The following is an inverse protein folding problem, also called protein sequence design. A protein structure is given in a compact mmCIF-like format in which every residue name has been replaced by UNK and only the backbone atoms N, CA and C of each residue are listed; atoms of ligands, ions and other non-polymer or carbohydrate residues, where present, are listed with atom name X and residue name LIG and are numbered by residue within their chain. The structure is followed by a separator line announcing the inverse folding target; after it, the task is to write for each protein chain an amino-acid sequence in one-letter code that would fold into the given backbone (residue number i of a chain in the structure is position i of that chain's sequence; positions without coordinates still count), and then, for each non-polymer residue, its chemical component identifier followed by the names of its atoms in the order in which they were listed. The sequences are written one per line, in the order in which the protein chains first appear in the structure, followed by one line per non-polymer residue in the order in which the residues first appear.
data_IF_441800726493
#
_entry.id   IF_441800726493
#
_cell.length_a   1.000
_cell.length_b   1.000
_cell.length_c   1.000
_cell.angle_alpha   90.00
_cell.angle_beta   90.00
_cell.angle_gamma   90.00
#
_symmetry.space_group_name_H-M   'P 1'
#
loop_
_entity.id
_entity.type
_entity.pdbx_description
1 polymer ?
#
# COMPACT_ATOMS: atom_id res chain seq x y z
N UNK A 1 -17.47 -1.68 1.12
CA UNK A 1 -17.71 -0.37 1.79
C UNK A 1 -17.00 -0.30 3.34
N UNK A 2 -16.11 1.07 3.63
CA UNK A 2 -15.49 0.90 4.32
C UNK A 2 -16.54 1.97 5.44
N UNK A 3 -16.08 1.68 6.74
CA UNK A 3 -17.02 2.24 8.07
C UNK A 3 -16.83 3.55 8.11
N UNK A 4 -17.27 4.78 8.03
CA UNK A 4 -16.79 6.24 8.26
C UNK A 4 -16.19 7.18 6.68
N UNK A 5 -15.85 5.73 5.55
CA UNK A 5 -15.66 6.25 4.33
C UNK A 5 -16.03 6.14 3.50
N UNK A 6 -17.06 5.25 3.18
CA UNK A 6 -18.40 4.96 2.36
C UNK A 6 -17.49 3.67 1.34
N UNK A 7 -17.61 3.61 -0.19
CA UNK A 7 -17.06 2.97 -0.94
C UNK A 7 -15.84 3.22 -1.63
N UNK A 8 -14.92 2.77 -1.44
CA UNK A 8 -13.52 2.84 -2.30
C UNK A 8 -13.04 1.83 -2.93
N UNK A 9 -12.22 1.92 -3.76
CA UNK A 9 -11.36 1.04 -4.74
C UNK A 9 -10.20 0.78 -3.92
N UNK A 10 -9.85 -0.50 -3.37
CA UNK A 10 -8.66 -0.98 -3.09
C UNK A 10 -7.70 -1.99 -4.51
N UNK A 11 -6.52 -1.86 -4.32
CA UNK A 11 -5.64 -3.16 -5.29
C UNK A 11 -5.38 -3.89 -3.55
N UNK A 12 -5.15 -5.05 -3.89
CA UNK A 12 -4.57 -6.21 -3.55
C UNK A 12 -3.61 -6.78 -4.13
N UNK A 13 -1.81 -6.23 -3.69
CA UNK A 13 -0.74 -6.72 -3.87
C UNK A 13 -0.06 -7.73 -3.10
N UNK A 14 0.72 -8.65 -3.36
CA UNK A 14 1.68 -9.33 -3.07
C UNK A 14 3.11 -9.72 -2.89
N UNK A 15 4.04 -9.04 -2.03
CA UNK A 15 4.99 -8.68 -2.23
C UNK A 15 6.27 -9.51 -0.93
N UNK A 16 5.54 -10.84 -0.70
CA UNK A 16 6.27 -11.31 0.82
C UNK A 16 4.95 -11.72 2.17
N UNK A 17 4.27 -11.27 1.35
CA UNK A 17 2.62 -10.60 2.47
C UNK A 17 2.01 -10.01 1.61
N UNK A 18 0.76 -9.71 1.76
CA UNK A 18 -0.80 -9.55 1.23
C UNK A 18 -0.93 -8.10 2.22
N UNK A 19 -0.81 -6.76 1.08
CA UNK A 19 -1.48 -5.67 1.13
C UNK A 19 -2.69 -4.83 0.68
N UNK A 20 -3.29 -4.25 0.96
CA UNK A 20 -4.42 -3.23 0.20
C UNK A 20 -3.86 -2.28 0.36
N UNK A 21 -4.07 -1.73 -1.27
CA UNK A 21 -3.99 -0.31 -1.61
C UNK A 21 -4.86 0.32 -1.92
N UNK A 22 -4.27 1.85 -1.68
CA UNK A 22 -5.29 2.99 -2.14
C UNK A 22 -5.03 4.12 -1.96
N UNK A 23 -5.14 5.31 -2.26
CA UNK A 23 -4.79 6.72 -2.55
C UNK A 23 -5.07 7.31 -0.93
N UNK A 24 -4.56 7.72 -0.42
CA UNK A 24 -5.27 8.35 0.98
C UNK A 24 -6.48 9.17 0.20
N UNK A 25 -6.81 9.90 -0.33
CA UNK A 25 -7.39 11.07 -1.23
C UNK A 25 -8.51 10.05 -1.40
N UNK A 26 -8.97 9.10 -1.77
CA UNK A 26 -10.48 8.53 -1.37
C UNK A 26 -10.93 8.35 0.10
N UNK A 27 -10.36 8.54 0.83
CA UNK A 27 -10.33 8.80 2.16
C UNK A 27 -10.73 10.14 2.95
N UNK A 28 -10.66 11.47 1.90
CA UNK A 28 -10.11 12.48 2.62
C UNK A 28 -9.13 12.96 2.97
N UNK A 29 -8.00 12.34 3.03
CA UNK A 29 -6.88 12.27 3.15
C UNK A 29 -5.54 12.57 2.37
N UNK A 30 -4.57 12.74 2.80
CA UNK A 30 -3.25 12.92 2.75
C UNK A 30 -1.68 12.58 3.44
N UNK A 31 -1.24 11.58 2.75
CA UNK A 31 -0.13 10.97 3.52
C UNK A 31 0.88 11.70 3.89
N UNK A 32 1.58 13.12 2.99
CA UNK A 32 2.09 14.29 3.77
C UNK A 32 1.58 14.67 4.92
N UNK A 33 0.29 15.44 5.02
CA UNK A 33 -0.10 16.59 5.39
C UNK A 33 -0.92 15.86 6.76
N UNK A 34 -1.50 15.22 6.40
CA UNK A 34 -2.60 14.42 7.10
C UNK A 34 -2.07 14.22 8.09
N UNK A 35 -2.62 13.92 9.79
CA UNK A 35 -2.30 13.46 11.38
C UNK A 35 -2.36 11.88 11.07
N UNK A 36 -0.66 11.71 11.58
CA UNK A 36 -0.70 10.35 11.22
C UNK A 36 -1.71 9.22 12.13
N UNK A 37 -2.04 9.32 13.11
CA UNK A 37 -3.79 8.90 13.57
C UNK A 37 -4.72 9.25 12.71
N UNK A 38 -5.10 9.82 12.08
CA UNK A 38 -6.13 10.02 11.27
C UNK A 38 -5.88 9.12 10.07
N UNK A 39 -4.57 8.87 9.35
CA UNK A 39 -3.93 7.78 8.57
C UNK A 39 -4.49 6.51 9.19
N UNK A 40 -3.64 6.22 10.24
CA UNK A 40 -3.80 5.11 11.01
C UNK A 40 -5.68 4.41 11.39
N UNK A 41 -6.05 5.54 11.57
CA UNK A 41 -7.55 5.07 11.93
C UNK A 41 -8.33 4.99 10.46
N UNK A 42 -7.89 5.44 9.39
CA UNK A 42 -8.47 5.17 8.07
C UNK A 42 -7.98 3.66 7.33
N UNK A 43 -6.36 3.88 8.06
CA UNK A 43 -5.95 2.57 6.98
C UNK A 43 -6.41 1.15 7.97
N UNK A 44 -6.62 0.92 9.29
CA UNK A 44 -7.18 -0.04 10.01
C UNK A 44 -8.69 0.03 9.15
N UNK A 45 -9.04 0.46 9.58
CA UNK A 45 -10.84 0.64 9.17
C UNK A 45 -11.04 -0.28 7.57
N UNK A 46 -9.73 0.18 6.74
CA UNK A 46 -9.86 -0.32 5.37
C UNK A 46 -9.50 -1.79 5.33
N UNK A 47 -8.32 -2.20 5.99
CA UNK A 47 -8.24 -3.02 6.87
C UNK A 47 -9.03 -4.18 7.29
N UNK A 48 -9.61 -4.01 8.39
CA UNK A 48 -10.82 -4.63 8.39
C UNK A 48 -12.35 -4.96 8.00
N UNK A 49 -12.51 -3.45 6.79
CA UNK A 49 -13.03 -4.02 5.84
C UNK A 49 -13.16 -4.95 4.44
N UNK A 50 -11.94 -4.98 4.67
CA UNK A 50 -10.82 -5.84 3.16
C UNK A 50 -10.97 -7.31 3.74
N UNK A 51 -10.54 -8.02 5.49
CA UNK A 51 -10.93 -9.19 5.94
C UNK A 51 -12.28 -9.60 5.91
N UNK A 52 -12.97 -8.75 6.29
CA UNK A 52 -14.86 -8.97 6.38
C UNK A 52 -14.88 -9.49 5.05
N UNK A 53 -14.65 -8.92 3.87
CA UNK A 53 -15.16 -8.65 2.23
C UNK A 53 -15.18 -9.68 1.37
N UNK A 54 -13.31 -9.96 1.49
CA UNK A 54 -12.58 -10.69 0.64
C UNK A 54 -11.50 -11.81 1.53
N UNK A 55 -12.12 -13.01 1.06
CA UNK A 55 -11.16 -13.74 1.71
C UNK A 55 -9.58 -14.39 0.58
N UNK A 56 -8.88 -14.47 1.33
CA UNK A 56 -7.67 -14.13 0.41
C UNK A 56 -7.25 -15.71 -0.06
N UNK A 57 -6.17 -15.88 -0.99
CA UNK A 57 -5.60 -17.02 -1.65
C UNK A 57 -4.10 -16.79 -1.65
N UNK A 58 -3.52 -17.59 -1.43
CA UNK A 58 -1.91 -18.15 -2.04
C UNK A 58 -1.80 -19.13 -2.50
N UNK A 59 -1.08 -18.97 -3.87
CA UNK A 59 -0.91 -20.31 -4.65
C UNK A 59 -0.59 -21.13 -3.91
N UNK A 60 0.84 -20.96 -3.46
CA UNK A 60 1.24 -22.22 -2.89
C UNK A 60 1.30 -22.52 -1.27
N UNK A 61 0.77 -21.58 -0.63
CA UNK A 61 0.22 -21.66 0.93
C UNK A 61 -0.43 -21.07 1.63
N UNK A 62 -1.70 -22.10 1.91
CA UNK A 62 -2.24 -21.33 2.97
C UNK A 62 -2.19 -19.85 4.52
N UNK A 63 -1.09 -20.49 4.72
CA UNK A 63 -0.36 -19.82 5.78
C UNK A 63 -0.16 -18.73 5.26
N UNK A 64 0.04 -17.90 4.08
CA UNK A 64 0.56 -17.05 3.62
C UNK A 64 -0.27 -16.36 3.22
N UNK A 65 -1.98 -16.56 3.23
CA UNK A 65 -3.15 -16.32 2.68
C UNK A 65 -3.86 -15.08 3.51
N UNK A 66 -3.11 -14.46 4.57
CA UNK A 66 -3.70 -13.37 5.31
C UNK A 66 -3.36 -11.83 4.84
N UNK A 67 -4.32 -11.05 5.15
CA UNK A 67 -3.99 -9.62 4.76
C UNK A 67 -2.92 -9.23 5.96
N UNK A 68 -1.83 -8.48 5.53
CA UNK A 68 -0.60 -7.69 6.64
C UNK A 68 -1.43 -6.52 6.91
N UNK A 69 -1.69 -5.86 5.90
CA UNK A 69 -2.24 -4.21 6.30
C UNK A 69 -3.03 -3.46 5.23
N UNK A 70 -2.55 -2.08 5.82
CA UNK A 70 -3.17 -1.43 4.47
C UNK A 70 -1.67 -0.27 4.71
N UNK A 71 -1.85 0.07 2.88
CA UNK A 71 -0.57 0.70 2.53
C UNK A 71 -1.43 2.22 1.97
N UNK A 72 -1.40 3.37 2.38
CA UNK A 72 -2.06 4.23 1.63
C UNK A 72 -1.03 5.40 1.07
N UNK A 73 -1.25 5.36 0.35
CA UNK A 73 -0.45 6.32 -1.11
C UNK A 73 -0.70 7.60 -1.32
N UNK A 74 -0.27 8.41 -1.55
CA UNK A 74 -0.32 9.73 -2.70
C UNK A 74 -0.99 9.84 -3.98
N UNK A 75 -1.29 8.59 -4.24
CA UNK A 75 -2.28 8.52 -6.15
C UNK A 75 -1.02 7.94 -7.08
N UNK A 76 0.11 8.94 -7.01
CA UNK A 76 1.36 8.79 -7.95
C UNK A 76 1.88 7.70 -8.56
N UNK A 77 1.10 6.72 -8.90
CA UNK A 77 1.25 5.23 -9.19
C UNK A 77 1.96 5.46 -10.46
N UNK A 78 1.68 6.08 -11.36
CA UNK A 78 2.18 6.30 -13.27
C UNK A 78 3.59 6.66 -12.55
N UNK A 79 4.47 6.38 -13.21
CA UNK A 79 5.95 6.76 -13.66
C UNK A 79 6.23 8.08 -13.60
N UNK A 80 7.20 8.65 -12.64
CA UNK A 80 7.79 9.32 -12.41
C UNK A 80 9.42 9.45 -12.12
N UNK A 81 10.28 10.60 -11.80
CA UNK A 81 11.33 10.91 -11.40
C UNK A 81 11.33 11.04 -10.27
N UNK A 82 10.45 11.55 -9.53
CA UNK A 82 9.72 11.85 -8.42
C UNK A 82 9.26 10.98 -7.01
N UNK A 83 10.27 10.91 -5.99
CA UNK A 83 9.63 9.59 -5.36
C UNK A 83 7.73 9.85 -5.24
N UNK A 84 7.46 8.76 -5.09
CA UNK A 84 5.96 8.34 -5.04
C UNK A 84 5.78 8.48 -3.20
N UNK A 85 5.00 8.76 -2.74
CA UNK A 85 5.16 8.62 -0.55
C UNK A 85 4.13 7.43 -0.47
N UNK A 86 4.11 7.08 0.55
CA UNK A 86 3.32 6.00 1.28
C UNK A 86 3.48 6.06 2.78
N UNK A 87 2.44 5.37 3.26
CA UNK A 87 2.47 4.93 5.06
C UNK A 87 2.20 3.77 4.88
N UNK A 88 2.30 2.75 5.99
CA UNK A 88 2.35 1.58 5.89
C UNK A 88 1.80 1.23 7.22
N UNK A 89 -0.05 0.78 7.51
CA UNK A 89 -0.50 0.37 8.70
C UNK A 89 -0.50 -0.80 8.39
N UNK A 90 0.31 -1.63 9.83
CA UNK A 90 -0.26 -3.43 10.19
C UNK A 90 -0.52 -3.40 10.91
N UNK A 91 -0.96 -5.36 11.64
CA UNK A 91 -1.12 -5.48 12.80
C UNK A 91 -1.71 -4.52 13.58
N UNK A 92 -1.39 -5.01 14.72
CA UNK A 92 -2.45 -4.13 15.83
C UNK A 92 -1.75 -2.07 15.78
N UNK A 93 -2.41 -1.41 14.17
CA UNK A 93 -2.55 0.08 14.37
C UNK A 93 -1.08 0.54 14.39
N UNK A 94 0.19 -0.46 14.38
CA UNK A 94 1.85 -0.04 13.78
C UNK A 94 1.97 0.56 12.34
N UNK A 95 2.71 1.41 12.79
CA UNK A 95 2.98 2.20 11.55
C UNK A 95 4.43 1.87 11.28
N UNK A 96 4.91 1.35 9.75
CA UNK A 96 6.09 1.51 9.90
C UNK A 96 6.70 2.51 9.08
N UNK A 97 8.26 2.56 9.91
CA UNK A 97 8.62 3.71 9.45
C UNK A 97 9.68 3.63 8.03
N UNK A 98 9.83 2.89 7.64
CA UNK A 98 10.17 2.85 5.95
C UNK A 98 9.17 2.87 5.08
N UNK A 99 9.57 2.55 3.95
CA UNK A 99 8.79 2.57 3.18
C UNK A 99 7.70 1.45 2.70
N UNK A 100 8.73 0.73 3.52
CA UNK A 100 7.90 -1.24 3.33
C UNK A 100 8.26 -1.71 2.28
N UNK A 101 9.55 -2.60 2.90
CA UNK A 101 10.18 -3.47 1.83
C UNK A 101 9.02 -4.25 0.78
N UNK A 102 8.25 -5.40 1.67
CA UNK A 102 7.56 -6.33 0.74
C UNK A 102 6.40 -5.14 0.40
N UNK A 103 6.01 -4.41 0.83
CA UNK A 103 5.01 -2.99 0.16
C UNK A 103 5.52 -2.48 -1.13
N UNK A 104 6.42 -2.24 -1.01
CA UNK A 104 7.55 -1.74 -2.44
C UNK A 104 7.37 -2.73 -3.06
N UNK A 105 7.83 -4.24 -3.11
CA UNK A 105 7.56 -5.11 -4.16
C UNK A 105 6.46 -5.39 -4.70
N UNK A 106 4.96 -5.51 -3.66
CA UNK A 106 3.79 -5.89 -4.17
C UNK A 106 3.31 -4.62 -4.76
N UNK A 107 3.69 -3.05 -4.67
CA UNK A 107 3.67 -2.12 -5.40
C UNK A 107 4.10 -1.91 -6.88
N UNK A 108 5.38 -2.23 -6.87
CA UNK A 108 5.84 -2.66 -7.87
C UNK A 108 5.33 -3.67 -8.91
N UNK A 109 5.12 -4.39 -8.27
CA UNK A 109 4.39 -5.42 -9.11
C UNK A 109 2.70 -4.97 -9.72
N UNK A 110 2.41 -4.71 -9.21
CA UNK A 110 1.08 -3.85 -9.38
C UNK A 110 0.84 -2.71 -10.25
N UNK A 111 1.99 -1.87 -10.12
CA UNK A 111 2.40 -0.94 -11.01
C UNK A 111 3.04 -1.59 -12.44
N UNK A 112 3.63 -2.50 -12.94
CA UNK A 112 4.17 -3.16 -13.63
C UNK A 112 2.46 -3.94 -14.18
N UNK A 113 1.47 -4.49 -13.52
CA UNK A 113 0.80 -5.11 -14.20
C UNK A 113 -0.61 -4.50 -14.62
N UNK A 114 -0.44 -2.85 -14.36
CA UNK A 114 -0.93 -1.95 -14.85
C UNK A 114 -0.66 -1.17 -15.78
N UNK A 115 0.78 -1.59 -16.21
CA UNK A 115 1.55 -0.55 -17.59
C UNK A 115 1.96 0.54 -17.10
N UNK A 116 2.26 0.61 -15.71
CA UNK A 116 2.42 2.22 -15.18
C UNK A 116 3.55 2.09 -15.47
N UNK A 117 4.69 1.49 -15.07
CA UNK A 117 6.34 1.11 -15.12
C UNK A 117 6.43 0.00 -16.04
N UNK A 118 7.70 -0.29 -16.80
CA UNK A 118 8.21 -1.06 -17.59
C UNK A 118 9.33 -2.23 -16.72
N UNK A 119 9.31 -2.93 -17.22
CA UNK A 119 10.61 -4.31 -16.68
C UNK A 119 12.09 -3.06 -16.99
N UNK A 120 12.90 -3.29 -15.60
CA UNK A 120 14.22 -2.76 -15.65
C UNK A 120 13.69 -1.27 -14.97
N UNK A 121 12.60 -0.93 -15.16
CA UNK A 121 12.54 0.58 -14.58
C UNK A 121 12.25 0.76 -13.28
N UNK A 122 13.59 1.45 -12.69
CA UNK A 122 13.72 2.01 -11.32
C UNK A 122 12.40 2.98 -11.17
N UNK A 123 11.91 2.85 -9.95
CA UNK A 123 11.12 3.64 -9.62
C UNK A 123 11.32 4.10 -7.60
N UNK A 124 11.38 5.32 -7.11
CA UNK A 124 12.03 5.63 -5.94
C UNK A 124 10.28 5.85 -5.11
N UNK A 125 10.42 5.09 -3.58
CA UNK A 125 9.11 5.47 -2.72
C UNK A 125 9.79 5.55 -1.58
N UNK A 126 8.88 6.72 -0.59
CA UNK A 126 9.38 8.02 0.18
C UNK A 126 8.41 7.11 1.29
N UNK A 127 8.88 6.84 2.58
CA UNK A 127 7.75 7.22 3.82
C UNK A 127 7.42 8.39 4.26
N UNK A 128 6.32 8.35 4.52
CA UNK A 128 5.53 9.15 5.04
C UNK A 128 6.05 10.30 6.19
N UNK A 129 6.32 8.81 6.94
CA UNK A 129 7.00 9.14 8.16
C UNK A 129 8.22 9.83 8.77
N UNK A 130 9.21 9.06 7.81
CA UNK A 130 10.59 9.51 8.25
C UNK A 130 11.49 10.09 6.81
N UNK A 131 10.72 10.35 5.73
CA UNK A 131 11.33 11.10 4.48
C UNK A 131 12.00 9.77 3.68
N UNK A 132 12.64 8.13 4.30
CA UNK A 132 13.55 7.37 4.06
C UNK A 132 13.33 7.25 2.75
N UNK A 133 14.14 6.68 1.80
CA UNK A 133 13.79 5.67 0.41
C UNK A 133 14.20 4.87 0.20
N UNK A 134 13.27 4.06 -0.51
CA UNK A 134 13.74 2.71 -0.76
C UNK A 134 13.54 2.87 -2.75
N UNK A 135 14.54 1.96 -3.42
CA UNK A 135 13.58 1.99 -5.06
C UNK A 135 13.94 0.45 -5.30
N UNK A 136 13.00 0.36 -6.32
CA UNK A 136 12.45 -1.02 -7.27
C UNK A 136 12.17 -1.12 -7.90
N UNK A 137 12.52 -2.05 -8.60
CA UNK A 137 11.98 -2.22 -10.29
C UNK A 137 11.97 -3.59 -10.13
N UNK A 138 10.73 -4.04 -11.62
CA UNK A 138 10.26 -5.28 -11.76
C UNK A 138 11.34 -5.57 -12.76
N UNK A 139 11.59 -7.33 -12.51
CA UNK A 139 12.25 -7.19 -12.94
C UNK A 139 12.08 -9.04 -13.88
N UNK A 140 12.64 -9.48 -14.79
CA UNK A 140 12.00 -11.28 -15.64
C UNK A 140 13.21 -12.54 -14.55
#
# INVERSE_FOLDING_TARGET
DVPGHGKVVVDIGYGGTFYAFLSAEQLGLDVCSSKTRDLVSAASAVTEAVKKQFQLHHPESEDLAFLYGTILTDGRDAFSEEPTTNICVFADEQVDRCPTGSGVTARIALQYHKGLIQLNQSRTFRSSTTGSLFTGKAVK
#
